data_IF_578801170893
#
_entry.id   IF_578801170893
#
_cell.length_a   1.000
_cell.length_b   1.000
_cell.length_c   1.000
_cell.angle_alpha   90.00
_cell.angle_beta   90.00
_cell.angle_gamma   90.00
#
_symmetry.space_group_name_H-M   'P 1'
#
loop_
_entity.id
_entity.type
_entity.pdbx_description
1 polymer ?
#
# COMPACT_ATOMS: atom_id res chain seq x y z
N UNK A 1 26.25 -22.35 14.89
CA UNK A 1 24.66 -21.56 14.45
C UNK A 1 23.86 -21.51 16.31
N UNK A 2 22.70 -20.40 16.49
CA UNK A 2 21.89 -20.71 17.36
C UNK A 2 21.13 -21.67 17.45
N UNK A 3 20.71 -22.16 16.41
CA UNK A 3 19.81 -23.10 16.78
C UNK A 3 20.76 -24.67 17.04
N UNK A 4 21.94 -24.90 16.29
CA UNK A 4 22.31 -25.77 16.75
C UNK A 4 23.19 -25.99 18.05
N UNK A 5 23.23 -24.68 18.71
CA UNK A 5 23.92 -24.92 19.79
C UNK A 5 22.71 -25.27 20.93
N UNK A 6 21.63 -24.66 20.68
CA UNK A 6 20.28 -25.33 21.88
C UNK A 6 19.74 -26.14 21.82
N UNK A 7 19.54 -26.62 20.25
CA UNK A 7 18.67 -27.83 20.12
C UNK A 7 19.47 -29.47 19.66
N UNK A 8 20.90 -29.24 19.34
CA UNK A 8 21.86 -30.42 19.15
C UNK A 8 22.55 -30.52 19.75
N UNK A 9 23.06 -29.44 20.73
CA UNK A 9 24.10 -29.54 21.81
C UNK A 9 23.25 -29.49 23.15
N UNK A 10 22.05 -29.14 23.19
CA UNK A 10 21.59 -28.94 24.51
C UNK A 10 21.88 -27.60 25.24
N UNK A 11 22.09 -26.83 25.35
CA UNK A 11 22.87 -25.57 25.64
C UNK A 11 21.39 -24.57 26.11
N UNK A 12 21.17 -23.97 27.34
CA UNK A 12 20.74 -23.02 27.69
C UNK A 12 20.69 -22.15 26.38
N UNK A 13 19.38 -20.99 26.53
CA UNK A 13 19.36 -19.83 25.49
C UNK A 13 20.31 -18.73 25.86
N UNK A 14 20.78 -18.26 27.11
CA UNK A 14 21.80 -18.09 27.91
C UNK A 14 22.76 -18.27 27.08
N UNK A 15 23.92 -19.42 27.22
CA UNK A 15 25.08 -19.83 26.82
C UNK A 15 25.26 -19.32 25.60
N UNK A 16 23.80 -20.16 24.96
CA UNK A 16 24.11 -20.19 23.27
C UNK A 16 23.97 -18.95 23.16
N UNK A 17 23.45 -17.97 23.52
CA UNK A 17 23.51 -16.28 23.23
C UNK A 17 24.68 -15.46 23.21
N UNK A 18 25.18 -16.00 24.22
CA UNK A 18 27.01 -15.68 24.81
C UNK A 18 27.95 -16.59 23.59
N UNK A 19 27.87 -17.50 22.96
CA UNK A 19 28.67 -18.14 22.33
C UNK A 19 29.29 -17.71 20.63
N UNK A 20 28.03 -16.68 20.55
CA UNK A 20 27.72 -16.29 19.06
C UNK A 20 28.33 -14.68 18.45
N UNK A 21 28.56 -13.93 18.43
CA UNK A 21 29.27 -12.94 18.34
C UNK A 21 28.61 -11.82 16.79
N UNK A 22 28.34 -10.72 16.93
CA UNK A 22 28.03 -9.98 18.19
C UNK A 22 27.09 -10.81 19.16
N UNK A 23 27.16 -11.05 20.67
CA UNK A 23 26.66 -11.52 21.75
C UNK A 23 24.82 -11.21 21.37
N UNK A 24 24.70 -12.15 21.76
CA UNK A 24 22.51 -11.70 21.45
C UNK A 24 22.11 -11.65 22.35
N UNK A 25 20.90 -11.06 22.62
CA UNK A 25 19.91 -11.09 23.76
C UNK A 25 19.08 -12.22 23.55
N UNK A 26 19.34 -13.06 24.94
CA UNK A 26 18.66 -14.20 25.15
C UNK A 26 16.93 -14.19 24.80
N UNK A 27 16.53 -13.30 24.55
CA UNK A 27 15.07 -12.92 23.87
C UNK A 27 15.08 -13.44 22.62
N UNK A 28 16.25 -12.84 21.77
CA UNK A 28 16.54 -13.01 20.31
C UNK A 28 16.63 -13.87 20.16
N UNK A 29 17.43 -15.04 20.99
CA UNK A 29 17.57 -16.40 20.86
C UNK A 29 16.01 -17.33 21.28
N UNK A 30 15.37 -17.22 21.96
CA UNK A 30 14.24 -17.47 22.23
C UNK A 30 13.35 -17.38 21.27
N UNK A 31 13.05 -16.28 20.06
CA UNK A 31 12.79 -16.01 19.34
C UNK A 31 13.04 -16.71 18.31
N UNK A 32 14.23 -16.74 17.93
CA UNK A 32 14.84 -17.94 17.00
C UNK A 32 14.36 -19.29 17.08
N UNK A 33 14.64 -19.84 18.33
CA UNK A 33 14.21 -21.48 18.25
C UNK A 33 12.61 -21.18 18.33
N UNK A 34 11.98 -20.16 18.73
CA UNK A 34 10.27 -20.96 18.94
C UNK A 34 10.08 -20.72 17.15
N UNK A 35 10.74 -19.41 16.33
CA UNK A 35 10.21 -19.78 14.95
C UNK A 35 10.95 -21.35 14.45
N UNK A 36 12.00 -21.48 14.78
CA UNK A 36 12.07 -22.78 14.73
C UNK A 36 11.55 -23.99 14.59
N UNK A 37 10.63 -24.20 15.97
CA UNK A 37 10.33 -24.80 15.95
C UNK A 37 8.95 -24.84 15.66
N UNK A 38 8.47 -24.14 15.09
CA UNK A 38 7.00 -23.86 14.88
C UNK A 38 7.03 -24.02 13.25
N UNK A 39 7.71 -23.70 12.90
CA UNK A 39 8.14 -23.10 11.06
C UNK A 39 9.60 -23.77 10.47
N UNK A 40 10.18 -24.61 11.14
CA UNK A 40 11.04 -25.57 10.87
C UNK A 40 12.39 -24.31 10.00
N UNK A 41 12.24 -23.34 10.14
CA UNK A 41 12.78 -22.27 9.15
C UNK A 41 14.13 -21.30 10.33
N UNK A 42 14.85 -21.13 9.65
CA UNK A 42 16.09 -20.48 10.09
C UNK A 42 16.32 -19.18 9.36
N UNK A 43 15.44 -18.81 8.18
CA UNK A 43 15.55 -17.79 7.07
C UNK A 43 15.10 -16.60 7.74
N UNK A 44 15.31 -15.22 7.94
CA UNK A 44 14.34 -14.44 7.98
C UNK A 44 13.39 -14.17 7.30
N UNK A 45 11.89 -13.70 7.35
CA UNK A 45 11.00 -13.18 6.64
C UNK A 45 11.46 -12.28 5.60
N UNK A 46 10.96 -12.53 4.22
CA UNK A 46 11.11 -11.41 3.30
C UNK A 46 10.12 -10.47 4.21
N UNK A 47 10.66 -8.93 4.00
CA UNK A 47 10.10 -7.20 4.48
C UNK A 47 8.58 -8.08 3.59
N UNK A 48 7.51 -7.97 3.97
CA UNK A 48 6.28 -8.23 3.46
C UNK A 48 5.37 -6.71 4.20
N UNK A 49 6.36 -5.66 3.14
CA UNK A 49 5.67 -4.45 3.70
C UNK A 49 4.56 -4.11 2.60
N UNK A 50 3.82 -3.15 3.58
CA UNK A 50 2.63 -2.36 2.69
C UNK A 50 1.64 -3.23 2.90
N UNK A 51 0.06 -2.46 3.48
CA UNK A 51 -1.25 -3.47 2.70
C UNK A 51 -1.42 -3.62 1.24
N UNK A 52 -1.64 -4.37 1.12
CA UNK A 52 -2.41 -5.05 -0.39
C UNK A 52 -2.96 -3.55 -0.83
N UNK A 53 -2.72 -4.00 -2.47
CA UNK A 53 -3.15 -2.36 -3.55
C UNK A 53 -4.80 -2.85 -3.49
N UNK A 54 -5.21 -1.21 -2.79
CA UNK A 54 -6.83 -1.40 -2.74
C UNK A 54 -7.38 -2.15 -3.76
N UNK A 55 -7.38 -1.65 -5.14
CA UNK A 55 -7.57 -1.77 -6.29
C UNK A 55 -7.08 -3.12 -7.45
N UNK A 56 -7.67 -4.44 -7.75
CA UNK A 56 -6.89 -4.85 -8.15
C UNK A 56 -6.17 -4.27 -9.69
N UNK A 57 -5.24 -4.87 -10.13
CA UNK A 57 -4.73 -4.72 -11.80
C UNK A 57 -5.68 -4.04 -13.13
N UNK A 58 -6.84 -5.30 -12.88
CA UNK A 58 -7.97 -4.85 -13.82
C UNK A 58 -9.22 -3.58 -12.91
N UNK A 59 -9.03 -3.36 -11.91
CA UNK A 59 -9.94 -2.76 -11.67
C UNK A 59 -9.15 -1.09 -11.48
N UNK A 60 -7.88 -0.77 -11.59
CA UNK A 60 -6.75 0.22 -11.93
C UNK A 60 -7.14 0.25 -13.57
N UNK A 61 -7.04 -0.48 -14.52
CA UNK A 61 -7.18 -0.72 -15.88
C UNK A 61 -8.70 0.13 -15.93
N UNK A 62 -9.58 -0.67 -15.54
CA UNK A 62 -10.86 0.10 -15.88
C UNK A 62 -10.86 1.81 -15.24
N UNK A 63 -10.19 1.70 -14.06
CA UNK A 63 -10.46 3.55 -13.93
C UNK A 63 -9.77 4.22 -14.92
N UNK A 64 -8.07 3.89 -15.45
CA UNK A 64 -7.43 4.22 -16.43
C UNK A 64 -8.22 4.65 -17.64
N UNK A 65 -9.10 3.79 -18.65
CA UNK A 65 -9.88 3.17 -19.68
C UNK A 65 -11.44 4.99 -19.38
N UNK A 66 -11.85 4.87 -18.22
CA UNK A 66 -12.81 5.59 -18.02
C UNK A 66 -11.91 6.92 -18.64
N UNK A 67 -10.98 7.34 -17.57
CA UNK A 67 -10.40 8.46 -18.00
C UNK A 67 -10.09 9.00 -19.25
N UNK A 68 -9.34 7.83 -20.07
CA UNK A 68 -8.86 8.19 -21.73
C UNK A 68 -10.61 8.08 -22.47
N UNK A 69 -11.39 7.79 -21.88
CA UNK A 69 -12.47 7.87 -22.56
C UNK A 69 -13.71 9.27 -22.49
N UNK A 70 -13.20 9.80 -21.11
CA UNK A 70 -13.96 10.88 -20.97
C UNK A 70 -12.64 11.92 -19.97
N UNK A 71 -11.77 12.83 -21.04
CA UNK A 71 -10.81 13.34 -19.86
C UNK A 71 -10.98 14.48 -19.50
N UNK A 72 -12.41 14.93 -19.08
CA UNK A 72 -12.26 16.06 -18.93
C UNK A 72 -13.65 15.90 -17.39
N UNK A 73 -13.26 14.38 -16.94
CA UNK A 73 -14.12 13.92 -15.67
C UNK A 73 -12.93 14.35 -14.79
N UNK A 74 -14.05 14.63 -13.46
CA UNK A 74 -13.49 14.69 -12.15
C UNK A 74 -12.94 13.74 -11.02
N UNK A 75 -12.50 13.83 -9.94
CA UNK A 75 -11.92 13.16 -9.43
C UNK A 75 -13.16 12.53 -8.89
N UNK A 76 -14.18 13.38 -8.25
CA UNK A 76 -15.53 13.12 -7.48
C UNK A 76 -16.26 12.11 -8.21
N UNK A 77 -16.59 12.19 -9.67
CA UNK A 77 -17.27 11.66 -10.66
C UNK A 77 -16.66 10.23 -10.63
N UNK A 78 -15.44 10.10 -11.00
CA UNK A 78 -14.14 9.03 -10.46
C UNK A 78 -14.60 8.02 -9.82
N UNK A 79 -14.71 8.91 -8.17
CA UNK A 79 -15.06 7.86 -7.14
C UNK A 79 -16.24 7.58 -7.13
N UNK A 80 -17.43 8.06 -7.22
CA UNK A 80 -18.83 7.82 -7.75
C UNK A 80 -19.01 6.45 -8.54
N UNK A 81 -18.29 6.49 -9.83
CA UNK A 81 -18.12 5.55 -11.11
C UNK A 81 -17.63 4.01 -10.18
N UNK A 82 -16.71 4.38 -9.19
CA UNK A 82 -16.34 3.26 -8.76
C UNK A 82 -17.27 2.49 -7.49
N UNK A 83 -18.01 3.50 -6.95
CA UNK A 83 -19.08 3.20 -5.64
C UNK A 83 -19.87 2.76 -6.39
N UNK A 84 -20.50 2.62 -7.53
CA UNK A 84 -21.87 2.72 -7.89
C UNK A 84 -22.02 1.24 -9.22
N UNK A 85 -20.34 1.05 -8.97
CA UNK A 85 -19.90 0.40 -10.15
C UNK A 85 -19.80 -1.12 -9.43
N UNK A 86 -20.83 -2.08 -8.76
CA UNK A 86 -20.33 -3.16 -7.99
C UNK A 86 -20.33 -4.59 -8.96
N UNK A 87 -20.33 -4.34 -10.33
CA UNK A 87 -19.78 -4.99 -11.01
C UNK A 87 -17.93 -5.40 -11.38
N UNK A 88 -17.20 -4.06 -11.63
CA UNK A 88 -15.39 -4.27 -11.58
C UNK A 88 -15.72 -3.99 -10.36
N UNK A 89 -16.46 -2.89 -8.99
CA UNK A 89 -15.51 -2.32 -8.30
C UNK A 89 -16.22 -3.23 -7.10
N UNK A 90 -16.62 -4.37 -7.01
CA UNK A 90 -17.28 -5.31 -5.72
C UNK A 90 -16.58 -5.20 -4.59
N UNK A 91 -15.18 -5.37 -4.45
CA UNK A 91 -14.62 -5.24 -2.78
C UNK A 91 -14.09 -4.00 -2.47
N UNK A 92 -14.71 -2.45 -3.35
CA UNK A 92 -13.79 -1.09 -2.76
C UNK A 92 -15.38 -0.82 -2.36
N UNK A 93 -15.39 -0.47 -0.72
CA UNK A 93 -16.34 0.05 -0.14
C UNK A 93 -15.79 1.64 0.27
N UNK A 94 -15.01 1.90 -0.18
CA UNK A 94 -14.32 3.48 -0.17
C UNK A 94 -13.12 3.25 -0.52
N UNK A 95 -13.08 4.71 -1.26
CA UNK A 95 -11.80 4.91 -1.96
C UNK A 95 -11.70 6.50 -1.81
N UNK A 96 -10.43 7.01 -1.54
CA UNK A 96 -9.77 8.39 -1.11
C UNK A 96 -9.07 8.47 -2.70
N UNK A 97 -9.45 10.37 -3.33
CA UNK A 97 -9.11 11.26 -4.20
C UNK A 97 -7.72 11.02 -4.37
N UNK A 98 -7.05 11.24 -3.49
CA UNK A 98 -5.51 10.76 -3.37
C UNK A 98 -5.07 9.53 -3.80
N UNK A 99 -5.69 8.36 -3.63
CA UNK A 99 -5.59 7.02 -4.10
C UNK A 99 -6.00 7.10 -5.31
N UNK A 100 -6.73 7.19 -6.40
CA UNK A 100 -7.37 7.57 -7.34
C UNK A 100 -6.49 8.65 -8.51
N UNK A 101 -5.57 9.13 -7.50
CA UNK A 101 -4.81 10.59 -8.26
C UNK A 101 -3.33 9.22 -8.45
N UNK A 102 -3.31 9.27 -7.43
CA UNK A 102 -2.08 8.21 -7.21
C UNK A 102 -1.93 6.84 -8.30
N UNK A 103 -2.92 6.35 -8.37
CA UNK A 103 -3.23 5.35 -9.37
C UNK A 103 -2.96 5.93 -10.78
N UNK A 104 -3.91 7.07 -11.13
CA UNK A 104 -3.69 7.51 -12.83
C UNK A 104 -2.02 8.09 -12.89
N UNK A 105 -1.42 8.40 -11.55
CA UNK A 105 -0.02 8.92 -11.55
C UNK A 105 1.01 7.48 -12.08
N UNK A 106 0.42 6.97 -11.34
CA UNK A 106 1.65 5.05 -11.53
C UNK A 106 1.25 4.58 -12.99
N UNK A 107 -0.16 5.29 -13.61
CA UNK A 107 -0.45 4.51 -15.27
C UNK A 107 0.03 5.89 -16.13
N UNK A 108 0.98 6.53 -15.94
CA UNK A 108 1.18 8.15 -16.45
C UNK A 108 -0.30 8.96 -17.36
N UNK A 109 -1.28 8.77 -16.68
CA UNK A 109 -2.23 9.42 -16.84
C UNK A 109 -2.65 10.75 -16.06
N UNK A 110 -2.37 11.61 -17.02
CA UNK A 110 -3.26 13.07 -16.36
C UNK A 110 -4.55 13.65 -16.92
N UNK A 111 -5.34 14.16 -15.91
CA UNK A 111 -6.56 14.73 -16.28
C UNK A 111 -6.02 15.84 -17.15
N UNK A 112 -7.12 16.20 -18.31
CA UNK A 112 -6.51 17.44 -18.57
C UNK A 112 -7.81 18.80 -17.64
N UNK A 113 -6.93 19.41 -16.98
CA UNK A 113 -7.67 20.66 -16.85
C UNK A 113 -8.49 21.30 -17.72
N UNK A 114 -9.88 21.60 -16.86
CA UNK A 114 -11.12 21.66 -17.79
C UNK A 114 -10.84 23.50 -17.68
N UNK A 115 -9.94 24.42 -18.45
CA UNK A 115 -9.75 25.73 -17.89
C UNK A 115 -11.10 26.29 -19.01
N UNK A 116 -11.95 27.05 -18.02
CA UNK A 116 -12.72 28.07 -17.89
C UNK A 116 -11.96 29.12 -17.97
N UNK A 117 -12.04 30.34 -19.30
CA UNK A 117 -11.59 31.33 -19.66
C UNK A 117 -10.79 32.20 -18.52
N UNK A 118 -9.71 33.22 -18.28
CA UNK A 118 -9.09 33.18 -17.43
C UNK A 118 -9.96 34.34 -16.40
N UNK A 119 -10.96 34.94 -16.99
CA UNK A 119 -11.77 35.79 -16.39
C UNK A 119 -12.54 35.56 -15.54
N UNK A 120 -12.94 33.93 -15.39
CA UNK A 120 -13.34 33.31 -14.02
C UNK A 120 -12.63 32.94 -13.10
N UNK A 121 -11.45 33.29 -13.00
CA UNK A 121 -10.21 32.56 -12.78
C UNK A 121 -10.46 33.72 -11.05
N UNK A 122 -10.22 34.54 -10.82
CA UNK A 122 -10.83 35.26 -9.59
C UNK A 122 -12.12 35.17 -9.09
N UNK A 123 -13.26 34.81 -9.84
CA UNK A 123 -14.71 34.97 -9.33
C UNK A 123 -14.05 34.13 -7.55
N UNK A 124 -15.06 34.36 -6.95
CA UNK A 124 -15.11 33.78 -5.29
C UNK A 124 -15.79 32.44 -5.05
N UNK A 125 -16.41 32.12 -6.27
CA UNK A 125 -17.08 30.89 -6.23
C UNK A 125 -15.56 29.81 -6.97
N UNK A 126 -14.90 30.05 -8.03
CA UNK A 126 -14.02 29.36 -8.54
C UNK A 126 -12.57 29.69 -7.46
N UNK A 127 -12.07 30.44 -6.36
CA UNK A 127 -11.71 30.37 -5.08
C UNK A 127 -12.30 28.89 -4.47
N UNK A 128 -13.47 28.90 -4.14
CA UNK A 128 -14.22 28.03 -3.13
C UNK A 128 -13.77 26.71 -4.26
N UNK A 129 -14.17 26.60 -5.53
CA UNK A 129 -14.31 25.37 -5.96
C UNK A 129 -12.62 24.61 -5.65
N UNK A 130 -11.89 25.91 -5.99
CA UNK A 130 -10.07 25.91 -5.42
C UNK A 130 -10.19 24.58 -4.39
N UNK A 131 -10.76 25.16 -3.49
CA UNK A 131 -10.77 24.20 -2.00
C UNK A 131 -11.01 22.95 -2.25
N UNK A 132 -12.31 23.05 -3.31
CA UNK A 132 -12.67 21.16 -3.25
C UNK A 132 -11.97 20.52 -4.23
N UNK A 133 -10.49 21.33 -5.00
CA UNK A 133 -9.99 20.81 -6.03
C UNK A 133 -8.35 20.24 -5.40
N UNK A 134 -8.32 20.34 -4.08
CA UNK A 134 -7.38 19.83 -3.29
C UNK A 134 -7.35 18.68 -2.06
#
# INVERSE_FOLDING_TARGET
MVVDHVINHGMTMIEAARMIQPNLRRSTVASIIRTFRHENRIETRPNSGGNGRLLTDEQERAVVNLVRAKNDIRFTEIRRHILDNEDIFNNVEAISLPTIARILKRHQVSLKQLYRVPFERNADRVKQLRIEYV
#
